data_IF_527292654662
#
_entry.id   IF_527292654662
#
_cell.length_a   1.000
_cell.length_b   1.000
_cell.length_c   1.000
_cell.angle_alpha   90.00
_cell.angle_beta   90.00
_cell.angle_gamma   90.00
#
_symmetry.space_group_name_H-M   'P 1'
#
loop_
_entity.id
_entity.type
_entity.pdbx_description
1 polymer ?
#
# COMPACT_ATOMS: atom_id res chain seq x y z
N UNK A 1 -7.25 6.76 11.90
CA UNK A 1 -8.10 6.22 10.43
C UNK A 1 -6.92 6.69 9.73
N UNK A 2 -6.91 5.92 8.15
CA UNK A 2 -6.45 6.55 7.25
C UNK A 2 -7.41 7.31 6.07
N UNK A 3 -6.12 8.05 5.90
CA UNK A 3 -7.06 9.04 4.58
C UNK A 3 -6.11 9.13 3.69
N UNK A 4 -6.92 9.96 2.15
CA UNK A 4 -5.78 10.64 1.64
C UNK A 4 -5.51 11.95 1.80
N UNK A 5 -4.16 12.37 2.15
CA UNK A 5 -3.86 13.83 2.21
C UNK A 5 -3.06 13.73 1.07
N UNK A 6 -2.75 15.90 1.09
CA UNK A 6 -1.75 16.35 -0.06
C UNK A 6 -0.77 17.17 0.96
N UNK A 7 -0.18 16.65 0.19
CA UNK A 7 1.31 17.90 1.12
C UNK A 7 1.40 19.52 0.00
N UNK A 8 1.56 20.42 0.83
CA UNK A 8 1.85 21.64 0.13
C UNK A 8 2.98 22.04 -0.88
N UNK A 9 3.42 20.83 -0.88
CA UNK A 9 5.13 21.04 -1.45
C UNK A 9 5.06 19.82 -1.93
N UNK A 10 5.49 19.49 -3.29
CA UNK A 10 5.79 18.64 -4.11
C UNK A 10 7.10 17.71 -3.77
N UNK A 11 6.88 16.24 -3.25
CA UNK A 11 7.89 15.72 -2.79
C UNK A 11 9.02 15.05 -4.13
N UNK A 12 9.83 15.53 -4.66
CA UNK A 12 9.99 15.24 -6.08
C UNK A 12 10.59 14.14 -6.18
N UNK A 13 10.55 12.71 -5.41
CA UNK A 13 10.63 11.65 -5.66
C UNK A 13 8.98 10.97 -5.11
N UNK A 14 8.25 11.69 -4.11
CA UNK A 14 6.98 10.65 -3.72
C UNK A 14 5.67 11.18 -3.92
N UNK A 15 6.16 12.61 -4.54
CA UNK A 15 4.82 13.74 -5.18
C UNK A 15 3.96 14.28 -4.42
N UNK A 16 2.69 14.72 -4.55
CA UNK A 16 1.84 15.36 -3.63
C UNK A 16 1.04 14.92 -2.68
N UNK A 17 0.65 13.56 -3.01
CA UNK A 17 -0.37 13.05 -2.08
C UNK A 17 0.08 11.87 -1.62
N UNK A 18 -0.45 11.28 -0.52
CA UNK A 18 -0.22 9.93 0.28
C UNK A 18 -0.94 9.78 1.63
N UNK A 19 -1.28 8.34 1.87
CA UNK A 19 -2.32 7.92 2.41
C UNK A 19 -1.73 7.73 3.85
N UNK A 20 -2.44 8.09 5.09
CA UNK A 20 -1.71 8.41 6.56
C UNK A 20 -3.40 8.03 7.33
N UNK A 21 -2.29 7.57 8.76
CA UNK A 21 -3.06 7.41 9.55
C UNK A 21 -2.90 8.33 10.59
N UNK A 22 -3.08 9.31 11.35
CA UNK A 22 -2.85 10.21 12.40
C UNK A 22 -2.38 9.57 13.44
N UNK A 23 -3.63 8.84 13.96
CA UNK A 23 -3.69 8.19 15.38
C UNK A 23 -2.61 7.00 15.62
N UNK A 24 -2.26 6.28 14.57
CA UNK A 24 -1.44 5.03 14.10
C UNK A 24 0.16 5.58 14.43
N UNK A 25 0.29 7.13 13.58
CA UNK A 25 1.42 7.68 13.29
C UNK A 25 1.84 6.90 11.70
N UNK A 26 0.82 6.45 10.56
CA UNK A 26 1.22 5.85 9.82
C UNK A 26 0.83 6.16 8.31
N UNK A 27 2.36 5.96 7.88
CA UNK A 27 2.18 7.03 6.53
C UNK A 27 2.55 6.57 4.90
N UNK A 28 1.69 5.97 4.28
CA UNK A 28 1.91 5.50 2.76
C UNK A 28 2.06 6.36 1.69
N UNK A 29 3.09 5.99 0.93
CA UNK A 29 3.22 6.53 -0.36
C UNK A 29 4.14 5.89 -1.52
N UNK A 30 3.33 6.14 -2.63
CA UNK A 30 3.90 5.50 -4.01
C UNK A 30 5.38 5.95 -3.83
N UNK A 31 6.61 5.02 -4.46
CA UNK A 31 7.81 5.74 -4.85
C UNK A 31 7.66 5.43 -6.56
N UNK A 32 7.13 4.57 -7.02
CA UNK A 32 7.67 4.47 -8.18
C UNK A 32 6.46 2.93 -9.03
N UNK A 33 6.22 2.90 -10.22
CA UNK A 33 5.36 1.81 -10.45
C UNK A 33 7.16 0.95 -11.20
N UNK A 34 6.92 -0.81 -11.50
CA UNK A 34 7.78 -1.42 -11.73
C UNK A 34 7.70 -1.88 -13.00
N UNK A 35 8.34 -0.68 -14.11
CA UNK A 35 8.22 -1.51 -15.20
C UNK A 35 8.00 -2.55 -15.98
N UNK A 36 8.86 -3.06 -16.15
CA UNK A 36 8.30 -4.39 -16.76
C UNK A 36 6.66 -5.18 -16.30
N UNK A 37 6.43 -4.90 -15.28
CA UNK A 37 5.11 -5.74 -14.91
C UNK A 37 4.07 -4.87 -13.80
N UNK A 38 2.93 -5.03 -13.49
CA UNK A 38 1.97 -4.13 -13.01
C UNK A 38 2.48 -4.73 -12.13
N UNK A 39 2.26 -3.10 -11.35
CA UNK A 39 2.36 -3.34 -9.86
C UNK A 39 3.40 -1.38 -9.34
N UNK A 40 3.63 -1.67 -8.06
CA UNK A 40 4.29 -0.22 -7.79
C UNK A 40 5.49 -0.70 -6.43
N UNK A 41 6.38 -0.28 -6.27
CA UNK A 41 7.54 0.30 -5.17
C UNK A 41 6.81 1.07 -4.22
N UNK A 42 6.58 0.99 -2.86
CA UNK A 42 5.99 1.89 -1.84
C UNK A 42 7.07 1.83 -0.66
N UNK A 43 6.74 3.30 0.02
CA UNK A 43 7.07 3.74 0.93
C UNK A 43 6.12 3.61 2.21
N UNK A 44 6.00 3.04 3.45
CA UNK A 44 5.12 3.20 4.48
C UNK A 44 6.08 3.62 5.51
N UNK A 45 5.69 4.83 6.36
CA UNK A 45 6.48 4.90 7.89
C UNK A 45 5.38 4.74 9.04
N UNK A 46 6.02 3.96 9.87
CA UNK A 46 5.50 3.55 11.39
C UNK A 46 5.89 4.52 12.40
N UNK A 47 5.60 5.35 12.87
CA UNK A 47 6.50 6.03 14.15
C UNK A 47 7.64 6.22 13.55
N UNK A 48 9.02 6.37 13.48
CA UNK A 48 9.98 6.45 12.82
C UNK A 48 10.65 5.26 11.88
N UNK A 49 10.42 4.41 11.98
CA UNK A 49 10.22 2.72 11.02
C UNK A 49 9.89 3.30 9.65
N UNK A 50 10.63 3.22 8.69
CA UNK A 50 10.57 3.24 7.12
C UNK A 50 10.81 2.06 6.43
N UNK A 51 9.48 1.47 6.02
CA UNK A 51 9.54 -0.19 5.47
C UNK A 51 9.41 -0.11 4.33
N UNK A 52 9.78 -0.54 3.06
CA UNK A 52 10.05 -0.11 1.96
C UNK A 52 9.14 -1.64 1.72
N UNK A 53 8.51 -1.67 0.37
CA UNK A 53 7.88 -2.69 0.15
C UNK A 53 7.29 -2.77 -2.00
N UNK A 54 6.99 -4.35 -2.14
CA UNK A 54 6.84 -3.62 -3.58
C UNK A 54 5.27 -4.85 -3.25
N UNK A 55 4.42 -4.33 -4.69
CA UNK A 55 3.25 -4.84 -4.65
C UNK A 55 2.86 -5.13 -6.57
N UNK A 56 2.18 -6.45 -6.95
CA UNK A 56 1.58 -6.83 -7.66
C UNK A 56 0.11 -5.48 -7.66
N UNK A 57 -0.10 -5.92 -9.03
CA UNK A 57 -1.71 -5.15 -8.98
C UNK A 57 -2.07 -5.91 -10.64
N UNK A 58 -3.11 -6.99 -10.51
CA UNK A 58 -3.40 -7.51 -11.03
C UNK A 58 -4.51 -7.44 -11.81
N UNK A 59 -5.72 -6.77 -12.72
CA UNK A 59 -6.72 -6.90 -12.62
C UNK A 59 -7.25 -8.29 -13.27
N UNK A 60 -8.38 -8.49 -12.79
CA UNK A 60 -8.82 -10.11 -12.69
C UNK A 60 -10.89 -9.49 -13.06
N UNK A 61 -11.41 -10.86 -12.89
CA UNK A 61 -12.58 -10.54 -13.13
C UNK A 61 -13.59 -11.44 -11.74
N UNK A 62 -14.48 -10.90 -11.16
CA UNK A 62 -15.01 -11.94 -10.04
C UNK A 62 -15.98 -12.69 -11.09
N UNK A 63 -15.74 -14.18 -10.90
CA UNK A 63 -16.77 -15.04 -11.86
C UNK A 63 -17.90 -15.33 -11.36
N UNK A 64 -18.12 -15.11 -10.16
CA UNK A 64 -19.52 -14.99 -9.87
C UNK A 64 -20.23 -13.79 -10.62
N UNK A 65 -19.90 -12.47 -9.86
CA UNK A 65 -20.62 -11.16 -10.40
C UNK A 65 -20.01 -11.09 -11.23
N UNK A 66 -19.17 -11.27 -11.99
CA UNK A 66 -18.70 -10.52 -13.61
C UNK A 66 -17.86 -9.25 -13.01
N UNK A 67 -18.14 -8.77 -12.09
CA UNK A 67 -16.98 -7.38 -11.34
C UNK A 67 -15.95 -7.31 -11.55
N UNK A 68 -15.14 -6.66 -12.30
CA UNK A 68 -13.72 -6.22 -12.09
C UNK A 68 -13.14 -5.85 -11.00
N UNK A 69 -12.02 -6.39 -10.29
CA UNK A 69 -11.56 -5.90 -9.66
C UNK A 69 -9.81 -5.85 -9.41
N UNK A 70 -9.17 -4.72 -8.73
CA UNK A 70 -7.88 -5.06 -8.87
C UNK A 70 -7.12 -5.76 -7.41
N UNK A 71 -6.30 -6.55 -7.68
CA UNK A 71 -5.84 -7.74 -6.60
C UNK A 71 -4.34 -7.36 -6.62
N UNK A 72 -3.88 -7.13 -4.99
CA UNK A 72 -2.65 -6.32 -5.29
C UNK A 72 -2.04 -7.81 -4.42
N UNK A 73 -0.58 -8.50 -4.39
CA UNK A 73 0.23 -9.40 -3.68
C UNK A 73 1.25 -8.76 -3.10
N UNK A 74 1.72 -8.41 -2.19
CA UNK A 74 3.61 -8.56 -1.74
C UNK A 74 4.35 -9.14 -2.19
N UNK A 75 5.14 -8.98 -3.29
CA UNK A 75 6.09 -9.30 -3.63
C UNK A 75 7.17 -9.78 -2.54
N UNK A 76 7.50 -8.19 -2.22
CA UNK A 76 8.37 -8.33 -0.64
C UNK A 76 7.39 -7.19 0.22
N UNK A 77 8.60 -7.66 0.99
CA UNK A 77 7.95 -6.40 2.61
C UNK A 77 9.00 -6.27 3.31
N UNK A 78 9.14 -5.07 3.49
CA UNK A 78 10.77 -4.41 4.42
C UNK A 78 11.81 -4.28 3.28
N UNK A 79 12.02 -4.53 1.80
CA UNK A 79 12.92 -4.75 0.90
C UNK A 79 11.78 -4.40 0.04
N UNK A 80 12.87 -3.28 -1.07
CA UNK A 80 12.31 -2.94 -2.53
C UNK A 80 13.81 -2.70 -3.29
N UNK A 81 14.15 -3.37 -3.93
CA UNK A 81 15.15 -2.86 -5.29
C UNK A 81 14.70 -1.69 -5.65
N UNK A 82 13.55 -1.60 -6.19
CA UNK A 82 12.80 -0.05 -6.92
C UNK A 82 13.10 1.08 -5.76
N UNK A 83 12.88 1.14 -4.60
CA UNK A 83 12.31 1.76 -3.68
C UNK A 83 13.52 2.11 -3.27
N UNK A 84 14.77 1.41 -3.06
CA UNK A 84 16.11 1.59 -2.94
C UNK A 84 17.27 2.32 -4.14
N UNK A 85 16.81 2.01 -5.50
CA UNK A 85 17.07 2.49 -6.62
C UNK A 85 16.15 4.15 -6.65
N UNK A 86 15.22 4.12 -6.48
CA UNK A 86 14.76 5.56 -6.91
C UNK A 86 14.22 6.37 -5.87
N UNK A 87 13.98 5.32 -4.89
CA UNK A 87 13.67 6.56 -3.19
C UNK A 87 14.67 6.88 -2.84
N UNK A 88 16.00 5.90 -2.55
CA UNK A 88 16.75 5.97 -1.55
C UNK A 88 16.86 5.27 -0.53
N UNK A 89 15.51 4.26 -0.32
CA UNK A 89 15.39 3.89 1.00
C UNK A 89 15.71 2.63 1.08
N UNK A 90 16.72 2.62 2.49
CA UNK A 90 17.00 1.50 2.62
C UNK A 90 16.02 0.57 3.10
N UNK A 91 16.50 -1.24 3.41
CA UNK A 91 16.06 -2.05 3.67
C UNK A 91 15.43 -2.11 5.45
N UNK A 92 14.43 -2.63 5.36
CA UNK A 92 13.94 -2.50 6.91
C UNK A 92 13.92 -3.82 7.86
N UNK A 93 15.17 -4.03 8.50
CA UNK A 93 14.39 -5.01 9.09
C UNK A 93 13.65 -5.34 10.86
N UNK A 94 13.16 -6.69 10.44
CA UNK A 94 11.87 -6.37 11.30
C UNK A 94 12.66 -7.26 12.70
N UNK A 95 12.19 -6.93 13.72
CA UNK A 95 12.57 -7.24 15.03
C UNK A 95 12.39 -9.07 15.20
N UNK A 96 10.54 -8.99 14.78
CA UNK A 96 10.26 -10.07 15.06
C UNK A 96 9.28 -10.55 13.80
N UNK A 97 8.76 -11.69 14.33
CA UNK A 97 7.53 -11.90 12.61
C UNK A 97 6.02 -10.94 13.13
N UNK A 98 5.83 -11.21 14.44
CA UNK A 98 4.47 -10.26 14.49
C UNK A 98 4.53 -9.00 14.50
N UNK A 99 5.34 -8.16 14.72
CA UNK A 99 5.89 -6.74 14.01
C UNK A 99 5.69 -6.94 12.65
N UNK A 100 6.11 -7.65 12.11
CA UNK A 100 6.36 -7.92 10.51
C UNK A 100 4.60 -8.11 9.78
N UNK A 101 4.00 -9.02 10.96
CA UNK A 101 2.98 -9.33 10.53
C UNK A 101 1.76 -8.01 10.95
N UNK A 102 2.15 -7.66 11.73
CA UNK A 102 0.97 -5.73 11.93
C UNK A 102 1.65 -4.94 11.12
N UNK A 103 2.74 -4.74 10.68
CA UNK A 103 2.78 -3.70 9.64
C UNK A 103 2.78 -3.88 8.38
N UNK A 104 2.44 -5.14 7.95
CA UNK A 104 2.34 -6.11 6.72
C UNK A 104 0.29 -5.74 6.49
N UNK A 105 -0.12 -5.77 7.68
CA UNK A 105 -1.54 -5.46 7.85
C UNK A 105 -1.84 -3.97 8.08
N UNK A 106 -1.22 -2.75 8.18
CA UNK A 106 -1.56 -1.70 7.92
C UNK A 106 -1.04 -1.23 6.78
N UNK A 107 -0.05 -2.03 5.64
CA UNK A 107 0.30 -1.62 4.55
C UNK A 107 -0.57 -1.75 3.70
N UNK A 108 -1.40 -3.12 3.83
CA UNK A 108 -2.58 -3.61 3.32
C UNK A 108 -3.77 -2.45 3.28
N UNK A 109 -4.32 -2.29 4.80
CA UNK A 109 -5.52 -1.43 4.91
C UNK A 109 -4.80 -0.30 3.74
N UNK A 110 -3.79 0.39 4.12
CA UNK A 110 -3.38 1.79 3.18
C UNK A 110 -3.69 1.52 1.94
N UNK A 111 -2.97 0.66 1.39
CA UNK A 111 -3.00 0.62 0.15
C UNK A 111 -4.41 0.14 -0.46
N UNK A 112 -5.06 -0.31 0.20
CA UNK A 112 -7.25 -0.15 0.00
C UNK A 112 -7.28 1.60 -0.19
N UNK A 113 -7.45 2.28 0.60
CA UNK A 113 -7.49 3.75 0.76
C UNK A 113 -7.00 3.96 -0.28
N UNK A 114 -5.35 3.93 -0.52
CA UNK A 114 -4.99 4.15 -1.76
C UNK A 114 -5.46 3.99 -3.36
N UNK A 115 -5.96 2.64 -3.02
CA UNK A 115 -6.15 2.43 -4.14
C UNK A 115 -5.83 2.73 -5.29
N UNK A 116 -6.05 2.72 -6.79
CA UNK A 116 -4.95 2.83 -7.63
C UNK A 116 -3.98 4.32 -8.16
N UNK A 117 -4.77 5.40 -7.94
CA UNK A 117 -3.61 6.44 -7.24
C UNK A 117 -4.62 7.86 -6.76
N UNK A 118 -5.01 7.35 -5.36
CA UNK A 118 -5.22 7.61 -4.40
C UNK A 118 -6.71 8.51 -4.58
N UNK A 119 -7.21 6.91 -4.63
CA UNK A 119 -8.96 6.83 -5.18
C UNK A 119 -9.62 5.82 -4.43
N UNK A 120 -9.33 5.12 -3.51
CA UNK A 120 -9.46 3.92 -2.84
C UNK A 120 -11.04 4.51 -2.46
N UNK A 121 -11.58 5.43 -1.86
CA UNK A 121 -13.02 5.75 -1.41
C UNK A 121 -13.93 6.05 -2.64
N UNK A 122 -13.07 6.54 -3.76
CA UNK A 122 -14.56 6.92 -4.62
C UNK A 122 -14.12 5.34 -5.54
N UNK A 123 -13.64 4.71 -5.46
CA UNK A 123 -14.08 3.12 -6.07
C UNK A 123 -14.92 2.24 -5.16
N UNK A 124 -15.83 1.56 -6.07
CA UNK A 124 -16.78 0.48 -5.00
C UNK A 124 -15.97 -0.49 -4.38
N UNK A 125 -17.18 -0.62 -3.33
CA UNK A 125 -16.57 -2.27 -2.30
C UNK A 125 -15.99 -3.32 -3.26
N UNK A 126 -14.93 -3.59 -2.50
CA UNK A 126 -14.15 -4.64 -3.10
C UNK A 126 -13.50 -4.66 -4.95
N UNK A 127 -13.62 -3.57 -5.01
CA UNK A 127 -12.80 -2.81 -6.65
C UNK A 127 -11.36 -3.19 -5.76
N UNK A 128 -10.74 -2.24 -4.74
CA UNK A 128 -9.95 -3.24 -4.52
C UNK A 128 -9.48 -4.01 -3.80
N UNK A 129 -8.55 -5.31 -3.36
CA UNK A 129 -8.84 -6.06 -2.85
C UNK A 129 -6.68 -6.52 -2.39
N UNK A 130 -6.56 -6.63 -1.47
CA UNK A 130 -5.33 -7.35 -1.01
C UNK A 130 -5.24 -8.27 -0.48
N UNK A 131 -4.28 -9.54 -0.95
CA UNK A 131 -4.06 -10.56 -0.60
C UNK A 131 -2.71 -10.53 0.66
N UNK A 132 -3.06 -10.70 1.91
CA UNK A 132 -2.05 -10.79 3.12
C UNK A 132 -2.35 -12.07 3.90
N UNK A 133 -1.37 -13.02 3.20
CA UNK A 133 -1.33 -14.39 3.91
C UNK A 133 -2.20 -15.48 3.07
N UNK A 134 -2.93 -15.23 2.11
CA UNK A 134 -3.98 -15.87 1.93
C UNK A 134 -5.21 -15.39 2.46
N UNK A 135 -5.40 -14.61 3.18
CA UNK A 135 -6.72 -13.66 3.20
C UNK A 135 -6.53 -11.87 2.20
N UNK A 136 -7.83 -12.05 1.60
CA UNK A 136 -8.31 -11.13 0.68
C UNK A 136 -8.73 -10.21 1.77
N UNK A 137 -8.13 -8.88 2.01
CA UNK A 137 -8.74 -7.98 2.55
C UNK A 137 -9.74 -6.89 1.64
N UNK A 138 -10.24 -6.24 2.10
CA UNK A 138 -11.36 -5.27 0.75
C UNK A 138 -11.52 -3.83 2.05
N UNK A 139 -12.04 -2.93 1.43
CA UNK A 139 -12.42 -2.00 2.41
C UNK A 139 -13.24 -2.02 3.31
N UNK A 140 -13.93 -2.69 3.27
CA UNK A 140 -15.08 -3.50 4.68
C UNK A 140 -14.45 -3.59 5.58
N UNK A 141 -13.18 -4.31 5.69
CA UNK A 141 -12.48 -4.71 6.51
C UNK A 141 -11.36 -4.08 6.85
N UNK A 142 -11.14 -2.68 6.81
CA UNK A 142 -10.81 -1.38 7.80
C UNK A 142 -11.78 -0.79 8.36
N UNK A 143 -11.73 -0.46 9.65
CA UNK A 143 -12.11 0.12 10.48
C UNK A 143 -12.73 1.30 9.99
N UNK A 144 -14.09 1.71 9.84
CA UNK A 144 -14.64 2.99 9.67
C UNK A 144 -15.35 3.72 10.49
N UNK A 145 -15.31 5.18 10.17
CA UNK A 145 -15.74 5.86 11.38
C UNK A 145 -17.38 5.54 12.10
#
# INVERSE_FOLDING_TARGET
MFDIHKREYKDPLLGLKYVADPDRLVTLQRVAGLAHRPGAAFKMTVGEAVIPFEVTGDMLTDPETGQEFILRRFESFGASPTAKLLGQIEPYEFPDKETRARFLLLAAEALIVFGWSYDGFSQDEGFIRVDVGGRTLTLRDIAHP
#
